data_IF_869194111316
#
_entry.id   IF_869194111316
#
_cell.length_a   1.000
_cell.length_b   1.000
_cell.length_c   1.000
_cell.angle_alpha   90.00
_cell.angle_beta   90.00
_cell.angle_gamma   90.00
#
_symmetry.space_group_name_H-M   'P 1'
#
loop_
_entity.id
_entity.type
_entity.pdbx_description
1 polymer ?
#
# COMPACT_ATOMS: atom_id res chain seq x y z
N UNK A 1 -18.88 85.01 -10.66
CA UNK A 1 -19.66 85.01 -9.64
C UNK A 1 -19.98 83.59 -10.50
N UNK A 2 -20.41 82.91 -11.96
CA UNK A 2 -20.81 81.84 -12.48
C UNK A 2 -19.75 80.89 -12.70
N UNK A 3 -18.67 80.95 -12.50
CA UNK A 3 -17.29 80.27 -12.67
C UNK A 3 -17.58 79.39 -11.10
N UNK A 4 -17.36 80.14 -10.31
CA UNK A 4 -17.63 79.20 -9.17
C UNK A 4 -18.68 78.08 -8.59
N UNK A 5 -19.87 78.24 -9.00
CA UNK A 5 -20.57 77.45 -9.35
C UNK A 5 -20.70 76.28 -10.39
N UNK A 6 -19.88 76.57 -11.28
CA UNK A 6 -19.89 75.43 -11.91
C UNK A 6 -18.21 74.36 -11.34
N UNK A 7 -17.45 75.43 -10.93
CA UNK A 7 -16.40 74.36 -10.27
C UNK A 7 -16.62 73.58 -9.05
N UNK A 8 -17.56 73.77 -8.49
CA UNK A 8 -18.20 73.21 -7.34
C UNK A 8 -19.16 72.26 -7.65
N UNK A 9 -19.55 72.34 -9.04
CA UNK A 9 -21.03 71.50 -9.49
C UNK A 9 -19.78 70.45 -10.38
N UNK A 10 -18.59 70.64 -10.90
CA UNK A 10 -17.83 69.68 -11.02
C UNK A 10 -16.84 69.01 -10.36
N UNK A 11 -16.47 69.63 -9.52
CA UNK A 11 -15.65 68.89 -8.00
C UNK A 11 -16.82 67.96 -7.28
N UNK A 12 -18.61 68.03 -6.59
CA UNK A 12 -18.99 67.56 -6.97
C UNK A 12 -19.41 66.22 -7.67
N UNK A 13 -18.92 66.28 -8.81
CA UNK A 13 -19.36 65.43 -10.23
C UNK A 13 -18.17 64.38 -9.80
N UNK A 14 -16.75 65.19 -9.44
CA UNK A 14 -15.81 64.14 -9.06
C UNK A 14 -16.02 63.21 -8.06
N UNK A 15 -16.10 63.75 -7.43
CA UNK A 15 -16.69 62.85 -5.88
C UNK A 15 -17.41 62.00 -6.07
N UNK A 16 -18.88 61.82 -6.52
CA UNK A 16 -19.92 61.49 -6.76
C UNK A 16 -19.65 60.46 -7.72
N UNK A 17 -18.78 60.20 -8.76
CA UNK A 17 -18.15 59.08 -9.24
C UNK A 17 -17.52 58.75 -8.83
N UNK A 18 -16.74 58.74 -7.66
CA UNK A 18 -15.53 58.46 -7.10
C UNK A 18 -16.05 57.27 -5.94
N UNK A 19 -16.76 57.36 -5.39
CA UNK A 19 -18.25 57.08 -4.37
C UNK A 19 -18.18 55.75 -4.98
N UNK A 20 -19.03 56.18 -6.13
CA UNK A 20 -19.50 55.05 -7.31
C UNK A 20 -18.86 54.11 -7.54
N UNK A 21 -17.91 54.41 -7.70
CA UNK A 21 -16.67 53.27 -8.15
C UNK A 21 -16.32 52.48 -7.36
N UNK A 22 -15.79 53.20 -5.98
CA UNK A 22 -15.34 52.59 -4.74
C UNK A 22 -16.79 51.38 -3.90
N UNK A 23 -18.24 51.85 -4.30
CA UNK A 23 -19.39 50.94 -4.00
C UNK A 23 -19.29 49.80 -4.64
N UNK A 24 -18.96 50.38 -5.94
CA UNK A 24 -19.44 48.93 -7.20
C UNK A 24 -18.36 48.24 -6.89
N UNK A 25 -17.00 48.66 -7.07
CA UNK A 25 -16.04 48.00 -6.67
C UNK A 25 -16.35 47.03 -5.32
N UNK A 26 -16.52 47.47 -4.14
CA UNK A 26 -17.05 46.64 -2.60
C UNK A 26 -18.43 45.50 -3.52
N UNK A 27 -19.09 46.16 -3.75
CA UNK A 27 -20.60 45.19 -3.87
C UNK A 27 -20.10 44.10 -4.75
N UNK A 28 -19.21 44.36 -6.12
CA UNK A 28 -18.65 43.12 -6.68
C UNK A 28 -17.84 42.38 -5.38
N UNK A 29 -17.27 42.67 -5.23
CA UNK A 29 -15.88 41.77 -4.30
C UNK A 29 -17.12 40.86 -3.21
N UNK A 30 -18.02 41.84 -2.54
CA UNK A 30 -18.81 40.52 -1.42
C UNK A 30 -20.14 39.96 -2.90
N UNK A 31 -20.63 40.26 -3.59
CA UNK A 31 -21.51 39.33 -4.52
C UNK A 31 -20.49 37.70 -4.95
N UNK A 32 -19.21 38.36 -5.37
CA UNK A 32 -17.88 37.26 -5.22
C UNK A 32 -17.72 36.43 -4.40
N UNK A 33 -18.13 36.97 -3.17
CA UNK A 33 -17.28 36.09 -2.17
C UNK A 33 -18.61 35.39 -1.33
N UNK A 34 -19.88 36.31 -1.69
CA UNK A 34 -20.87 35.35 -1.40
C UNK A 34 -21.67 34.05 -2.57
N UNK A 35 -21.48 34.52 -4.06
CA UNK A 35 -21.97 33.61 -4.75
C UNK A 35 -21.02 32.29 -4.75
N UNK A 36 -19.60 32.46 -4.29
CA UNK A 36 -18.76 31.17 -4.11
C UNK A 36 -18.68 30.54 -2.32
N UNK A 37 -19.17 31.28 -2.05
CA UNK A 37 -19.86 30.94 -0.18
C UNK A 37 -20.47 29.39 -0.47
N UNK A 38 -21.76 29.01 -1.07
CA UNK A 38 -22.34 27.61 -1.35
C UNK A 38 -21.34 26.86 -1.80
N UNK A 39 -20.52 27.25 -3.09
CA UNK A 39 -19.81 26.29 -3.59
C UNK A 39 -18.19 25.88 -2.74
N UNK A 40 -17.95 26.58 -1.94
CA UNK A 40 -17.06 26.12 -0.70
C UNK A 40 -17.75 25.69 0.08
N UNK A 41 -18.60 25.51 0.98
CA UNK A 41 -19.21 25.02 1.77
C UNK A 41 -19.34 23.27 1.18
N UNK A 42 -19.96 23.18 -0.08
CA UNK A 42 -20.06 21.92 -0.96
C UNK A 42 -18.51 21.40 -1.23
N UNK A 43 -17.66 21.84 -1.73
CA UNK A 43 -16.51 21.07 -1.27
C UNK A 43 -16.32 20.83 -0.34
N UNK A 44 -16.10 21.39 0.83
CA UNK A 44 -15.84 21.28 1.80
C UNK A 44 -16.31 19.84 2.97
N UNK A 45 -17.70 19.92 2.49
CA UNK A 45 -18.36 18.93 2.61
C UNK A 45 -17.80 17.42 2.18
N UNK A 46 -17.68 17.45 0.75
CA UNK A 46 -17.30 16.64 0.32
C UNK A 46 -15.93 16.20 1.06
N UNK A 47 -14.85 17.00 1.25
CA UNK A 47 -13.57 17.05 1.74
C UNK A 47 -13.79 16.07 3.02
N UNK A 48 -14.86 16.59 3.93
CA UNK A 48 -14.99 16.13 4.98
C UNK A 48 -15.73 14.80 5.25
N UNK A 49 -16.09 13.94 3.93
CA UNK A 49 -16.41 13.09 4.02
C UNK A 49 -15.16 11.97 3.52
N UNK A 50 -14.90 13.04 2.91
CA UNK A 50 -12.88 11.58 2.38
C UNK A 50 -12.25 11.54 3.23
N UNK A 51 -11.83 12.98 4.27
CA UNK A 51 -11.11 12.76 5.16
C UNK A 51 -11.38 11.69 6.42
N UNK A 52 -12.91 11.62 6.62
CA UNK A 52 -13.87 10.58 7.31
C UNK A 52 -13.60 9.21 6.90
N UNK A 53 -13.68 9.14 6.01
CA UNK A 53 -12.56 8.04 5.18
C UNK A 53 -11.62 7.55 5.74
N UNK A 54 -11.09 8.67 6.03
CA UNK A 54 -9.31 8.23 5.69
C UNK A 54 -9.07 8.12 7.50
N UNK A 55 -9.64 8.54 8.30
CA UNK A 55 -9.85 8.13 9.86
C UNK A 55 -10.91 6.97 9.95
N UNK A 56 -11.75 6.65 10.00
CA UNK A 56 -12.22 5.14 10.00
C UNK A 56 -10.83 4.20 9.45
N UNK A 57 -10.16 4.28 8.48
CA UNK A 57 -9.01 3.25 8.35
C UNK A 57 -7.72 3.69 9.61
N UNK A 58 -7.67 4.91 9.71
CA UNK A 58 -5.95 4.97 10.57
C UNK A 58 -6.31 5.32 11.95
N UNK A 59 -7.84 5.78 12.36
CA UNK A 59 -8.01 6.25 13.99
C UNK A 59 -8.29 4.96 14.71
N UNK A 60 -7.42 5.20 16.13
CA UNK A 60 -7.77 4.12 17.00
C UNK A 60 -7.91 2.61 16.75
N UNK A 61 -6.54 2.42 15.80
CA UNK A 61 -6.31 1.04 15.67
C UNK A 61 -5.06 0.85 16.72
N UNK A 62 -4.87 -0.20 16.67
CA UNK A 62 -3.32 -0.60 17.41
C UNK A 62 -3.18 -1.65 16.33
N UNK A 63 -1.54 -1.72 16.61
CA UNK A 63 -0.84 -2.60 15.49
C UNK A 63 -1.12 -3.95 15.07
N UNK A 64 -1.58 -4.89 15.68
CA UNK A 64 -2.34 -5.73 15.39
C UNK A 64 -3.46 -5.76 14.31
N UNK A 65 -4.18 -4.89 14.24
CA UNK A 65 -5.35 -4.51 13.19
C UNK A 65 -4.82 -3.51 12.15
N UNK A 66 -3.82 -3.20 12.90
CA UNK A 66 -3.34 -2.24 11.44
C UNK A 66 -2.25 -3.34 9.96
N UNK A 67 -2.06 -4.08 10.49
CA UNK A 67 -1.28 -5.87 10.19
C UNK A 67 -2.49 -6.03 9.39
N UNK A 68 -3.72 -6.58 10.07
CA UNK A 68 -4.71 -7.44 9.80
C UNK A 68 -5.47 -6.79 8.93
N UNK A 69 -5.41 -5.82 8.77
CA UNK A 69 -6.06 -5.05 7.32
C UNK A 69 -5.21 -5.20 6.22
N UNK A 70 -4.40 -5.69 5.95
CA UNK A 70 -3.56 -6.32 5.39
C UNK A 70 -3.11 -7.33 4.65
N UNK A 71 -3.73 -8.24 5.99
CA UNK A 71 -3.56 -9.58 6.18
C UNK A 71 -1.80 -10.14 6.52
N UNK A 72 -0.71 -9.61 6.94
CA UNK A 72 0.27 -9.34 7.04
C UNK A 72 0.55 -11.41 7.32
N UNK A 73 0.13 -11.56 7.95
CA UNK A 73 -0.05 -13.14 8.88
C UNK A 73 -0.12 -14.31 8.17
N UNK A 74 -1.46 -13.58 6.90
CA UNK A 74 -1.87 -14.71 5.80
C UNK A 74 -0.77 -14.71 4.89
N UNK A 75 0.07 -13.52 4.58
CA UNK A 75 1.16 -13.58 3.41
C UNK A 75 2.10 -14.11 4.44
N UNK A 76 2.65 -13.83 5.50
CA UNK A 76 3.69 -14.97 6.12
C UNK A 76 3.15 -16.45 5.62
N UNK A 77 2.49 -17.02 6.32
CA UNK A 77 2.17 -18.28 6.13
C UNK A 77 1.92 -18.83 4.86
N UNK A 78 1.23 -18.19 3.92
CA UNK A 78 1.15 -18.42 2.35
C UNK A 78 2.73 -18.93 1.79
N UNK A 79 3.65 -18.15 1.82
CA UNK A 79 4.78 -17.70 1.37
C UNK A 79 5.75 -18.83 2.60
N UNK A 80 5.59 -19.05 3.77
CA UNK A 80 6.60 -20.06 4.34
C UNK A 80 5.56 -21.56 3.86
N UNK A 81 4.79 -21.69 3.29
CA UNK A 81 3.98 -22.73 2.74
C UNK A 81 4.69 -23.16 1.60
N UNK A 82 4.93 -22.23 0.68
CA UNK A 82 5.04 -22.08 -0.59
C UNK A 82 6.94 -22.79 -0.37
N UNK A 83 7.25 -21.70 0.78
CA UNK A 83 9.17 -22.44 0.76
C UNK A 83 9.00 -23.78 1.04
N UNK A 84 7.98 -24.36 1.76
CA UNK A 84 8.11 -25.58 2.37
C UNK A 84 7.96 -26.58 1.14
N UNK A 85 6.80 -26.24 0.94
CA UNK A 85 6.44 -27.10 -0.69
C UNK A 85 7.78 -27.13 -1.82
N UNK A 86 8.45 -25.90 -1.72
CA UNK A 86 9.44 -26.20 -2.87
C UNK A 86 11.02 -26.80 -2.10
N UNK A 87 10.54 -26.79 -0.94
CA UNK A 87 12.01 -27.65 -0.32
C UNK A 87 11.55 -29.18 -0.19
N UNK A 88 10.22 -29.68 -0.60
CA UNK A 88 9.83 -30.81 -0.25
C UNK A 88 9.86 -31.47 -1.51
N UNK A 89 9.57 -30.62 -2.79
CA UNK A 89 10.15 -30.93 -4.07
C UNK A 89 11.31 -31.35 -4.41
N UNK A 90 12.35 -30.07 -4.56
CA UNK A 90 13.69 -29.94 -4.05
C UNK A 90 14.42 -31.17 -3.93
N UNK A 91 14.35 -31.35 -2.45
CA UNK A 91 14.76 -32.18 -1.71
C UNK A 91 14.52 -33.38 -1.78
N UNK A 92 13.16 -33.70 -1.65
CA UNK A 92 12.34 -35.15 -1.77
C UNK A 92 11.55 -35.59 -2.58
N UNK A 93 12.18 -34.52 -3.76
CA UNK A 93 10.69 -34.71 -4.70
C UNK A 93 9.18 -35.52 -4.67
N UNK A 94 8.93 -34.33 -3.43
CA UNK A 94 7.47 -34.48 -3.44
C UNK A 94 6.69 -33.67 -3.80
N UNK A 95 6.19 -33.82 -4.21
CA UNK A 95 5.42 -32.76 -5.41
C UNK A 95 3.22 -32.70 -4.76
N UNK A 96 2.96 -31.85 -4.44
CA UNK A 96 2.03 -31.19 -3.98
C UNK A 96 1.20 -30.35 -4.37
N UNK A 97 -0.08 -30.90 -4.64
CA UNK A 97 -1.05 -30.11 -5.82
C UNK A 97 -1.23 -28.81 -5.54
N UNK A 98 -1.01 -28.09 -5.99
CA UNK A 98 -1.09 -26.64 -6.10
C UNK A 98 -2.73 -26.12 -5.97
N UNK A 99 -3.22 -26.77 -6.46
CA UNK A 99 -4.85 -26.50 -6.18
C UNK A 99 -5.51 -26.53 -4.60
N UNK A 100 -4.66 -27.40 -3.88
CA UNK A 100 -5.28 -27.56 -2.21
C UNK A 100 -4.15 -26.71 -1.28
N UNK A 101 -3.48 -25.59 -1.82
CA UNK A 101 -2.71 -25.03 -1.19
C UNK A 101 -2.98 -23.71 -1.06
N UNK A 102 -2.44 -23.01 -0.02
CA UNK A 102 -3.12 -21.57 0.33
C UNK A 102 -2.79 -20.78 -0.38
N UNK A 103 -1.35 -20.72 -1.16
CA UNK A 103 -1.01 -20.46 -2.39
C UNK A 103 -1.71 -20.28 -3.12
N UNK A 104 -2.80 -20.89 -3.71
CA UNK A 104 -3.26 -21.03 -5.00
C UNK A 104 -3.39 -19.86 -5.64
N UNK A 105 -3.73 -19.69 -6.84
CA UNK A 105 -4.11 -18.42 -7.48
C UNK A 105 -5.51 -17.84 -7.11
N UNK A 106 -6.38 -18.76 -6.82
CA UNK A 106 -8.09 -18.39 -6.24
C UNK A 106 -7.46 -17.64 -4.75
N UNK A 107 -6.65 -17.51 -3.99
CA UNK A 107 -6.84 -17.39 -2.82
C UNK A 107 -5.36 -16.38 -3.03
N UNK A 108 -4.57 -16.09 -3.04
CA UNK A 108 -3.34 -15.58 -3.88
C UNK A 108 -3.24 -15.13 -5.60
N UNK A 109 -4.42 -14.66 -5.76
CA UNK A 109 -4.45 -13.71 -7.43
C UNK A 109 -3.10 -13.05 -7.73
N UNK A 110 -2.55 -12.60 -6.86
CA UNK A 110 -1.34 -11.53 -7.36
C UNK A 110 -0.06 -12.30 -6.50
N UNK A 111 0.73 -12.18 -7.48
CA UNK A 111 2.46 -11.67 -6.80
C UNK A 111 3.39 -10.70 -7.34
N UNK A 112 4.00 -10.97 -6.23
CA UNK A 112 5.20 -9.66 -6.21
C UNK A 112 6.79 -10.78 -6.53
N UNK A 113 7.35 -9.81 -7.48
CA UNK A 113 8.89 -10.51 -7.60
C UNK A 113 9.93 -9.60 -7.24
N UNK A 114 10.38 -10.35 -6.77
CA UNK A 114 11.88 -9.57 -6.16
C UNK A 114 12.69 -9.41 -8.24
N UNK A 115 13.22 -8.26 -8.25
CA UNK A 115 13.87 -8.03 -9.66
C UNK A 115 14.68 -8.77 -9.31
N UNK A 116 15.59 -9.18 -9.02
CA UNK A 116 16.53 -10.14 -9.56
C UNK A 116 16.38 -11.48 -10.01
N UNK A 117 15.03 -12.19 -9.30
CA UNK A 117 14.29 -13.34 -9.34
C UNK A 117 13.80 -13.44 -10.90
N UNK A 118 12.75 -12.00 -10.92
CA UNK A 118 12.13 -11.60 -12.50
C UNK A 118 13.32 -11.68 -13.72
N UNK A 119 14.56 -11.07 -13.77
CA UNK A 119 15.64 -11.25 -14.71
C UNK A 119 15.90 -12.25 -15.18
N UNK A 120 16.44 -13.72 -13.93
CA UNK A 120 16.50 -14.96 -14.09
C UNK A 120 15.44 -15.70 -14.54
N UNK A 121 14.53 -15.77 -14.29
CA UNK A 121 13.16 -16.93 -14.04
C UNK A 121 12.39 -16.50 -14.81
N UNK A 122 11.98 -14.78 -15.47
CA UNK A 122 10.27 -14.90 -16.53
C UNK A 122 11.17 -15.06 -17.26
N UNK A 123 10.67 -15.58 -18.19
CA UNK A 123 10.84 -15.28 -19.90
C UNK A 123 9.51 -14.80 -20.44
N UNK A 124 10.07 -13.78 -21.37
CA UNK A 124 9.08 -13.41 -22.39
C UNK A 124 8.33 -14.62 -22.69
N UNK A 125 7.06 -15.17 -22.97
CA UNK A 125 6.68 -15.69 -24.24
C UNK A 125 6.13 -14.95 -25.45
N UNK A 126 7.16 -15.08 -26.27
CA UNK A 126 6.87 -14.31 -28.04
C UNK A 126 6.23 -15.45 -28.24
N UNK A 127 4.98 -15.91 -27.84
CA UNK A 127 4.23 -17.04 -28.56
C UNK A 127 3.61 -17.25 -29.84
N UNK A 128 4.84 -16.21 -31.00
CA UNK A 128 4.53 -17.11 -32.18
C UNK A 128 5.63 -17.98 -32.78
N UNK A 129 6.73 -18.48 -32.03
CA UNK A 129 7.36 -19.38 -32.18
C UNK A 129 7.69 -20.25 -30.78
N UNK A 130 6.86 -21.30 -30.60
CA UNK A 130 7.54 -22.46 -29.58
C UNK A 130 7.44 -23.79 -30.62
N UNK A 131 8.62 -24.48 -30.67
CA UNK A 131 8.92 -25.68 -30.97
C UNK A 131 8.84 -26.42 -29.59
N UNK A 132 8.20 -27.44 -29.26
CA UNK A 132 8.16 -27.83 -27.81
C UNK A 132 8.71 -28.63 -27.28
N UNK A 133 10.16 -28.81 -28.16
CA UNK A 133 11.04 -29.67 -27.73
C UNK A 133 11.64 -29.24 -26.81
N UNK A 134 11.77 -28.96 -25.86
CA UNK A 134 12.78 -29.13 -24.62
C UNK A 134 12.11 -28.86 -23.44
N UNK A 135 11.60 -30.25 -22.64
CA UNK A 135 12.10 -30.77 -21.41
C UNK A 135 11.85 -31.98 -21.35
N UNK A 136 12.97 -32.63 -21.14
CA UNK A 136 13.11 -34.07 -21.15
C UNK A 136 13.23 -34.17 -19.49
N UNK A 137 12.39 -34.73 -18.69
CA UNK A 137 12.57 -34.80 -17.23
C UNK A 137 13.06 -36.50 -17.20
N UNK A 138 14.86 -35.84 -17.26
CA UNK A 138 15.50 -37.12 -16.57
C UNK A 138 15.18 -37.58 -15.16
N UNK A 139 14.95 -38.87 -15.19
CA UNK A 139 14.42 -39.48 -14.05
C UNK A 139 15.33 -40.45 -13.50
N UNK A 140 16.91 -40.01 -13.09
CA UNK A 140 17.64 -40.81 -12.88
C UNK A 140 17.53 -40.26 -11.29
N UNK A 141 18.13 -41.10 -10.21
CA UNK A 141 18.14 -40.76 -8.60
C UNK A 141 18.90 -39.97 -8.80
N UNK A 142 18.71 -38.98 -8.50
CA UNK A 142 19.91 -37.43 -8.04
C UNK A 142 20.65 -37.63 -6.11
N UNK A 143 21.40 -37.88 -6.53
CA UNK A 143 22.43 -37.79 -4.90
C UNK A 143 21.78 -36.84 -3.87
N UNK A 144 21.79 -37.17 -2.87
CA UNK A 144 21.74 -35.96 -2.11
C UNK A 144 22.50 -34.88 -1.76
N UNK A 145 23.71 -34.77 -2.08
CA UNK A 145 24.54 -33.63 -2.32
C UNK A 145 23.88 -33.01 -3.52
N UNK A 146 23.91 -33.78 -4.43
CA UNK A 146 23.26 -32.55 -5.87
C UNK A 146 21.68 -31.64 -5.84
N UNK A 147 21.18 -32.75 -4.68
CA UNK A 147 19.86 -31.96 -4.18
C UNK A 147 19.98 -30.88 -3.39
N UNK A 148 21.15 -31.14 -2.39
CA UNK A 148 21.54 -29.99 -1.22
C UNK A 148 22.32 -28.33 -1.76
N UNK A 149 23.09 -29.16 -2.85
CA UNK A 149 23.87 -28.11 -3.92
C UNK A 149 22.75 -27.81 -4.78
N UNK A 150 21.38 -27.99 -5.42
CA UNK A 150 20.09 -27.17 -5.93
C UNK A 150 19.22 -26.19 -4.62
N UNK A 151 19.31 -26.90 -3.66
CA UNK A 151 18.82 -26.06 -2.84
C UNK A 151 19.40 -24.73 -2.11
N UNK A 152 20.90 -24.92 -2.29
CA UNK A 152 21.91 -24.04 -1.81
C UNK A 152 21.69 -22.71 -2.56
N UNK A 153 21.15 -23.30 -3.79
CA UNK A 153 21.26 -21.88 -4.76
C UNK A 153 19.35 -21.47 -4.99
N UNK A 154 18.50 -21.85 -3.93
CA UNK A 154 17.18 -21.73 -3.94
C UNK A 154 17.35 -20.15 -3.79
N UNK A 155 16.33 -19.13 -4.54
CA UNK A 155 16.17 -17.87 -4.50
C UNK A 155 14.39 -18.14 -4.33
N UNK A 156 13.93 -17.79 -3.02
CA UNK A 156 12.68 -16.94 -2.88
C UNK A 156 12.12 -15.20 -3.36
N UNK A 157 11.80 -15.65 -4.92
CA UNK A 157 11.62 -14.27 -5.25
C UNK A 157 10.24 -14.26 -6.16
N UNK A 158 9.01 -15.20 -5.66
CA UNK A 158 7.53 -14.91 -5.89
C UNK A 158 6.95 -14.69 -4.78
N UNK A 159 6.94 -13.46 -4.42
CA UNK A 159 6.00 -13.00 -2.96
C UNK A 159 4.42 -13.39 -3.33
N UNK A 160 3.62 -14.49 -2.78
CA UNK A 160 2.51 -15.05 -2.86
C UNK A 160 1.45 -13.37 -2.19
N UNK A 161 0.61 -12.76 -2.78
CA UNK A 161 -0.01 -11.96 -2.11
C UNK A 161 -1.91 -12.23 -1.88
N UNK A 162 -2.05 -12.48 -1.01
CA UNK A 162 -3.43 -12.89 -0.71
C UNK A 162 -4.42 -11.81 -1.07
N UNK A 163 -5.85 -12.22 -1.93
CA UNK A 163 -6.26 -11.20 -1.99
C UNK A 163 -6.89 -10.24 -1.27
N UNK A 164 -6.95 -10.31 0.03
CA UNK A 164 -7.11 -9.25 1.30
C UNK A 164 -6.25 -8.40 1.28
N UNK A 165 -4.99 -8.65 1.15
CA UNK A 165 -4.21 -7.47 1.12
C UNK A 165 -4.57 -6.44 -0.35
N UNK A 166 -4.39 -7.42 -1.57
CA UNK A 166 -5.27 -6.64 -2.64
C UNK A 166 -6.11 -5.73 -2.72
N UNK A 167 -7.15 -5.74 -2.36
CA UNK A 167 -8.68 -5.71 -1.78
C UNK A 167 -8.35 -4.14 -0.97
N UNK A 168 -7.80 -4.22 -0.03
CA UNK A 168 -7.07 -3.18 0.77
C UNK A 168 -6.34 -2.02 0.21
N UNK A 169 -5.50 -2.79 -0.11
CA UNK A 169 -4.76 -1.48 -0.93
C UNK A 169 -5.11 -0.62 -2.52
N UNK A 170 -6.21 -1.61 -2.79
CA UNK A 170 -6.91 -0.76 -3.82
C UNK A 170 -7.85 0.20 -3.03
N UNK A 171 -8.78 0.08 -1.85
CA UNK A 171 -9.48 0.88 -1.61
C UNK A 171 -8.37 1.80 -1.19
N UNK A 172 -7.42 1.73 -0.47
CA UNK A 172 -6.34 3.05 0.21
C UNK A 172 -6.16 4.08 -1.24
N UNK A 173 -5.77 3.19 -2.59
CA UNK A 173 -5.37 3.98 -3.95
C UNK A 173 -6.54 4.46 -4.29
N UNK A 174 -7.60 4.10 -4.36
CA UNK A 174 -8.75 4.76 -4.62
C UNK A 174 -9.09 6.17 -3.87
N UNK A 175 -9.32 5.74 -2.89
CA UNK A 175 -8.73 7.52 -1.91
C UNK A 175 -7.05 8.04 -2.19
N UNK A 176 -6.46 7.66 -2.92
CA UNK A 176 -5.36 8.65 -2.89
C UNK A 176 -5.21 9.10 -4.40
N UNK A 177 -6.15 8.92 -5.10
CA UNK A 177 -6.65 9.36 -6.64
C UNK A 177 -7.80 10.45 -6.32
N UNK A 178 -8.46 10.71 -5.34
CA UNK A 178 -9.21 11.83 -4.98
C UNK A 178 -8.67 12.65 -4.46
N UNK A 179 -8.84 14.09 -6.21
CA UNK A 179 -8.05 15.34 -5.52
C UNK A 179 -9.01 16.29 -4.36
N UNK A 180 -9.68 16.02 -3.62
CA UNK A 180 -10.20 16.53 -2.71
C UNK A 180 -9.25 16.68 -1.36
N UNK A 181 -8.22 15.56 -1.53
CA UNK A 181 -7.37 15.42 -0.27
C UNK A 181 -6.47 16.28 -0.56
N UNK A 182 -5.76 16.64 0.93
CA UNK A 182 -4.96 17.43 0.82
C UNK A 182 -3.09 16.79 0.30
N UNK A 183 -2.59 17.44 -0.41
CA UNK A 183 -1.44 17.32 -0.39
C UNK A 183 -0.73 16.30 0.49
N UNK A 184 -0.65 17.43 1.95
CA UNK A 184 0.22 16.38 2.95
C UNK A 184 -0.33 14.99 3.14
N UNK A 185 -2.11 14.64 3.40
CA UNK A 185 -2.15 13.61 3.03
C UNK A 185 -1.98 12.32 2.80
N UNK A 186 -2.05 13.20 1.35
CA UNK A 186 -1.51 11.94 0.23
C UNK A 186 -0.15 11.77 0.54
N UNK A 187 0.40 12.54 0.96
CA UNK A 187 1.81 12.25 1.11
C UNK A 187 2.32 11.40 2.21
N UNK A 188 1.39 11.70 3.46
CA UNK A 188 2.03 10.58 4.38
C UNK A 188 1.39 9.18 4.25
N UNK A 189 0.01 8.99 3.90
CA UNK A 189 -0.69 7.96 3.44
C UNK A 189 0.59 6.80 2.57
N UNK A 190 1.17 7.74 1.02
CA UNK A 190 1.54 7.06 0.18
C UNK A 190 3.44 6.95 1.19
N UNK A 191 3.49 7.75 2.06
CA UNK A 191 4.98 6.87 3.49
C UNK A 191 4.55 6.25 4.01
N UNK A 192 2.95 5.78 4.36
CA UNK A 192 2.19 4.40 4.84
C UNK A 192 2.84 3.07 3.88
N UNK A 193 2.60 3.70 2.89
CA UNK A 193 2.14 2.43 1.73
C UNK A 193 3.78 1.84 1.26
N UNK A 194 4.86 2.71 1.39
CA UNK A 194 5.96 2.88 1.56
C UNK A 194 6.71 1.74 2.32
N UNK A 195 6.52 1.68 3.75
CA UNK A 195 6.97 1.03 4.90
C UNK A 195 6.15 -0.40 4.75
N UNK A 196 4.82 -0.15 4.33
CA UNK A 196 4.31 -1.84 3.62
C UNK A 196 4.51 -2.36 3.26
N UNK A 197 5.63 -1.75 1.55
CA UNK A 197 6.15 -2.73 0.54
C UNK A 197 7.12 -3.12 1.06
N UNK A 198 7.99 -2.01 2.15
CA UNK A 198 9.27 -2.78 2.77
C UNK A 198 9.19 -3.98 3.60
N UNK A 199 7.58 -3.90 4.71
CA UNK A 199 8.09 -5.25 4.92
C UNK A 199 7.44 -6.27 4.72
N UNK A 200 7.00 -6.05 3.09
CA UNK A 200 6.39 -7.48 2.17
C UNK A 200 8.06 -7.67 1.96
N UNK A 201 8.86 -6.43 1.23
CA UNK A 201 10.21 -7.25 0.76
C UNK A 201 10.99 -7.88 1.84
N UNK A 202 10.70 -7.21 3.31
CA UNK A 202 11.63 -8.43 4.53
C UNK A 202 11.04 -9.68 4.39
N UNK A 203 9.84 -10.52 4.30
CA UNK A 203 9.36 -11.35 4.29
C UNK A 203 9.87 -12.30 3.26
N UNK A 204 10.04 -11.75 2.23
CA UNK A 204 10.68 -12.42 0.88
C UNK A 204 11.93 -12.63 1.38
N UNK A 205 12.77 -11.92 1.95
CA UNK A 205 14.12 -11.83 1.85
C UNK A 205 14.43 -12.65 3.83
N UNK A 206 13.80 -13.03 4.29
CA UNK A 206 13.58 -13.43 5.56
C UNK A 206 13.24 -15.01 5.07
N UNK A 207 12.40 -15.67 4.50
CA UNK A 207 12.19 -16.79 3.87
C UNK A 207 13.44 -17.52 2.89
N UNK A 208 14.30 -15.97 2.13
CA UNK A 208 15.58 -16.84 1.44
C UNK A 208 16.28 -16.83 2.13
N UNK A 209 16.88 -16.34 3.26
CA UNK A 209 17.90 -16.34 4.05
C UNK A 209 17.54 -17.74 5.12
N UNK A 210 16.64 -18.15 5.48
CA UNK A 210 15.88 -19.52 6.77
C UNK A 210 16.07 -20.32 5.36
N UNK A 211 15.71 -20.42 3.99
CA UNK A 211 15.31 -21.93 3.34
C UNK A 211 16.62 -22.20 3.24
N UNK A 212 18.17 -21.54 3.57
CA UNK A 212 19.48 -22.16 3.59
C UNK A 212 19.55 -22.98 4.62
N UNK A 213 18.67 -22.70 5.84
CA UNK A 213 18.58 -23.73 6.97
C UNK A 213 18.03 -24.85 6.61
N UNK A 214 17.16 -25.40 5.95
CA UNK A 214 16.09 -26.35 5.53
C UNK A 214 16.61 -27.76 5.91
N UNK A 215 17.68 -27.71 5.26
CA UNK A 215 18.08 -28.84 4.97
C UNK A 215 19.16 -29.69 6.52
N UNK A 216 19.26 -28.46 7.34
CA UNK A 216 19.89 -28.84 8.54
C UNK A 216 19.13 -29.31 9.88
N UNK A 217 18.10 -28.29 9.66
CA UNK A 217 16.64 -28.40 10.13
C UNK A 217 15.72 -30.19 10.36
N UNK A 218 16.00 -30.01 9.37
CA UNK A 218 14.40 -30.76 7.83
C UNK A 218 15.15 -32.07 7.10
N UNK A 219 16.14 -32.57 7.62
CA UNK A 219 16.83 -33.58 6.75
C UNK A 219 16.56 -34.59 6.01
N UNK A 220 15.11 -35.35 6.54
CA UNK A 220 14.23 -36.39 6.40
C UNK A 220 12.63 -35.98 6.65
N UNK A 221 11.76 -36.54 5.75
CA UNK A 221 10.64 -36.58 5.28
C UNK A 221 9.59 -36.34 6.51
N UNK A 222 10.13 -37.44 7.90
CA UNK A 222 9.29 -37.33 8.52
C UNK A 222 9.62 -36.14 9.98
N UNK A 223 10.86 -35.38 9.82
CA UNK A 223 11.07 -34.54 10.47
C UNK A 223 10.22 -32.86 9.51
N UNK A 224 10.22 -33.28 8.35
CA UNK A 224 9.38 -32.34 7.49
C UNK A 224 8.31 -32.47 7.94
N UNK A 225 7.17 -33.24 7.96
CA UNK A 225 5.86 -33.52 8.10
C UNK A 225 5.80 -33.35 9.99
N UNK A 226 6.59 -33.12 10.92
CA UNK A 226 6.37 -32.79 12.02
C UNK A 226 6.90 -30.60 11.89
N UNK A 227 7.33 -30.27 10.93
CA UNK A 227 7.59 -29.29 11.04
C UNK A 227 6.98 -27.97 11.35
N UNK A 228 7.40 -26.94 11.54
CA UNK A 228 6.61 -25.43 12.36
C UNK A 228 7.23 -24.61 11.74
N UNK A 229 6.59 -23.46 11.46
CA UNK A 229 6.76 -21.95 11.01
C UNK A 229 6.96 -21.30 12.37
N UNK A 230 6.82 -21.91 13.25
CA UNK A 230 6.90 -20.81 14.53
C UNK A 230 8.69 -20.52 14.36
N UNK A 231 9.36 -21.02 14.30
CA UNK A 231 11.28 -20.35 14.23
C UNK A 231 11.18 -19.12 13.04
N UNK A 232 10.47 -19.28 12.20
CA UNK A 232 10.86 -18.34 11.01
C UNK A 232 9.68 -16.78 11.79
N UNK A 233 8.47 -17.46 12.00
CA UNK A 233 7.57 -16.30 12.95
C UNK A 233 8.42 -15.53 13.71
N UNK A 234 8.57 -16.38 14.70
CA UNK A 234 9.41 -15.83 15.55
C UNK A 234 10.49 -14.33 14.87
N UNK A 235 11.12 -14.66 13.77
CA UNK A 235 12.59 -13.70 13.78
C UNK A 235 11.54 -12.85 12.89
N UNK A 236 10.38 -13.08 11.71
CA UNK A 236 9.59 -11.90 11.33
C UNK A 236 8.47 -11.21 11.92
N UNK A 237 7.98 -11.72 13.23
CA UNK A 237 7.72 -10.67 14.30
C UNK A 237 8.63 -9.41 14.88
N UNK A 238 10.11 -10.03 14.90
CA UNK A 238 10.88 -9.55 15.10
C UNK A 238 11.65 -8.13 14.68
N UNK A 239 11.33 -8.33 13.43
CA UNK A 239 12.03 -7.73 12.03
C UNK A 239 10.79 -6.98 11.59
N UNK A 240 9.38 -7.31 11.81
CA UNK A 240 8.79 -6.02 11.68
C UNK A 240 8.93 -5.17 11.99
N UNK A 241 8.37 -3.87 10.72
CA UNK A 241 8.46 -2.51 11.11
C UNK A 241 7.30 -2.17 10.93
N UNK A 242 6.63 -1.47 12.53
CA UNK A 242 5.74 -1.24 13.31
C UNK A 242 4.95 -0.06 12.17
N UNK A 243 3.79 -0.67 12.31
CA UNK A 243 2.50 0.53 11.18
C UNK A 243 2.21 1.80 12.03
N UNK A 244 2.13 1.63 13.34
CA UNK A 244 1.01 2.39 14.42
C UNK A 244 2.30 4.29 14.54
N UNK A 245 2.79 4.09 14.45
CA UNK A 245 3.47 5.57 14.31
C UNK A 245 3.34 6.19 13.38
N UNK A 246 3.32 5.84 11.81
CA UNK A 246 3.00 6.29 11.00
C UNK A 246 1.78 6.67 10.37
N UNK A 247 0.78 5.70 10.94
CA UNK A 247 -1.07 5.32 11.05
C UNK A 247 -1.20 6.67 12.15
N UNK A 248 -0.70 6.75 12.87
CA UNK A 248 -1.36 7.52 14.19
C UNK A 248 -0.64 9.04 13.79
N UNK A 249 0.28 9.27 12.82
CA UNK A 249 0.35 10.54 12.19
C UNK A 249 -0.46 10.88 11.30
N UNK A 250 -1.25 9.88 10.66
CA UNK A 250 -2.18 10.68 9.51
C UNK A 250 -3.11 10.49 10.17
N UNK A 251 -3.61 10.09 11.62
CA UNK A 251 -4.82 10.66 12.20
C UNK A 251 -5.28 11.57 12.99
N UNK A 252 -3.64 11.72 13.32
CA UNK A 252 -3.36 13.56 13.97
C UNK A 252 -3.26 14.77 12.80
N UNK A 253 -3.07 14.34 11.83
CA UNK A 253 -2.93 15.31 10.38
C UNK A 253 -4.02 15.69 10.32
N UNK A 254 -5.41 14.51 9.88
CA UNK A 254 -7.23 14.70 9.77
C UNK A 254 -7.36 15.51 10.72
N UNK A 255 -6.98 15.03 12.24
CA UNK A 255 -7.71 15.97 13.69
C UNK A 255 -7.49 17.39 13.55
N UNK A 256 -6.56 17.68 13.31
CA UNK A 256 -5.53 18.68 13.28
C UNK A 256 -6.27 19.80 12.16
N UNK A 257 -6.43 19.13 11.09
CA UNK A 257 -7.08 19.81 9.79
C UNK A 257 -8.40 20.55 10.04
N UNK A 258 -9.19 19.67 11.03
CA UNK A 258 -10.58 20.29 10.92
C UNK A 258 -10.60 21.20 12.79
N UNK A 259 -9.49 20.91 12.99
CA UNK A 259 -9.32 21.43 14.74
C UNK A 259 -10.61 21.47 15.49
N UNK A 260 -11.06 20.09 15.50
CA UNK A 260 -12.08 19.08 16.22
C UNK A 260 -11.91 19.31 17.78
N UNK A 261 -10.94 19.00 18.26
CA UNK A 261 -10.41 19.39 19.37
C UNK A 261 -10.25 20.07 19.85
N UNK A 262 -10.44 21.79 19.27
CA UNK A 262 -10.70 23.66 19.54
C UNK A 262 -12.13 23.46 19.33
N UNK A 263 -12.79 22.95 18.59
CA UNK A 263 -14.63 23.39 18.31
C UNK A 263 -14.96 22.34 19.76
N UNK A 264 -14.41 21.46 20.75
CA UNK A 264 -15.54 20.77 21.33
C UNK A 264 -15.37 21.19 22.99
N UNK A 265 -14.13 22.59 22.63
CA UNK A 265 -13.90 22.83 24.17
C UNK A 265 -13.70 24.26 24.13
N UNK A 266 -15.51 24.78 23.33
CA UNK A 266 -15.99 25.74 23.51
C UNK A 266 -17.19 25.62 24.18
#
# INVERSE_FOLDING_TARGET
>A
MMDWLEIVKVSFQIVFWLIISIVTILTYRRARRTILQPIRTEVFKLQLEEMAKVLKIFSGKTEIELRDDYSFEKIFYVNACRMYDDYAEIFFDIKNDPKGRPYNRNECPVSMFSKEYAEENLILMDSHLKDDSSIEQNNEPIDLRVRAARWHKYAYGELHIPKEFSDFEKNLNDLLENPLLPLQLVTQIQSYQYLVAENLTMIGKLLEEKAQEMDDKYPTVEKLQQSSYDWIHTLYVERFKTLKPTADQIALYVRSYFKTDELMNE
#
